data_IF_509986982537
#
_entry.id   IF_509986982537
#
_cell.length_a   1.000
_cell.length_b   1.000
_cell.length_c   1.000
_cell.angle_alpha   90.00
_cell.angle_beta   90.00
_cell.angle_gamma   90.00
#
_symmetry.space_group_name_H-M   'P 1'
#
loop_
_entity.id
_entity.type
_entity.pdbx_description
1 polymer ?
#
# COMPACT_ATOMS: atom_id res chain seq x y z
N UNK A 1 53.86 -38.06 -34.83
CA UNK A 1 53.57 -37.06 -33.67
C UNK A 1 52.89 -35.78 -33.52
N UNK A 2 52.72 -35.12 -35.21
CA UNK A 2 52.00 -33.83 -35.37
C UNK A 2 50.61 -34.22 -35.35
N UNK A 3 49.94 -35.26 -35.30
CA UNK A 3 48.62 -35.72 -35.54
C UNK A 3 47.61 -35.87 -33.98
N UNK A 4 48.94 -36.58 -33.33
CA UNK A 4 48.85 -37.04 -31.86
C UNK A 4 48.85 -35.92 -30.78
N UNK A 5 49.30 -34.55 -31.33
CA UNK A 5 49.56 -33.40 -30.58
C UNK A 5 48.19 -32.45 -31.11
N UNK A 6 48.14 -32.66 -32.10
CA UNK A 6 46.21 -31.61 -32.60
C UNK A 6 45.18 -32.65 -31.51
N UNK A 7 45.03 -33.72 -31.59
CA UNK A 7 43.97 -34.35 -30.98
C UNK A 7 44.08 -34.08 -29.67
N UNK A 8 45.41 -34.43 -29.20
CA UNK A 8 45.50 -33.06 -27.61
C UNK A 8 44.68 -32.48 -26.95
N UNK A 9 45.31 -31.18 -28.09
CA UNK A 9 45.21 -29.64 -28.09
C UNK A 9 43.67 -29.51 -28.44
N UNK A 10 42.77 -30.20 -29.08
CA UNK A 10 41.86 -30.08 -29.20
C UNK A 10 40.67 -31.00 -28.30
N UNK A 11 41.32 -32.25 -27.76
CA UNK A 11 40.71 -32.32 -26.51
C UNK A 11 40.71 -31.57 -25.03
N UNK A 12 41.89 -31.01 -24.93
CA UNK A 12 42.18 -29.60 -23.86
C UNK A 12 41.13 -28.37 -24.21
N UNK A 13 40.68 -28.40 -25.45
CA UNK A 13 39.79 -26.80 -25.79
C UNK A 13 38.49 -27.45 -25.59
N UNK A 14 38.19 -28.34 -25.29
CA UNK A 14 36.73 -29.44 -25.44
C UNK A 14 36.67 -29.17 -23.64
N UNK A 15 37.55 -29.63 -22.97
CA UNK A 15 37.18 -29.35 -21.56
C UNK A 15 37.37 -28.09 -20.88
N UNK A 16 37.06 -27.15 -21.78
CA UNK A 16 37.50 -25.74 -20.95
C UNK A 16 35.71 -25.03 -21.52
N UNK A 17 35.35 -25.76 -22.31
CA UNK A 17 33.77 -25.15 -22.75
C UNK A 17 32.82 -25.33 -22.00
N UNK A 18 32.79 -26.34 -21.01
CA UNK A 18 31.75 -26.46 -20.13
C UNK A 18 31.70 -26.24 -18.74
N UNK A 19 32.65 -24.81 -18.35
CA UNK A 19 32.86 -23.73 -17.44
C UNK A 19 32.09 -22.72 -16.94
N UNK A 20 30.53 -23.40 -17.88
CA UNK A 20 29.09 -21.95 -17.35
C UNK A 20 28.84 -22.73 -15.73
N UNK A 21 29.23 -21.95 -15.31
CA UNK A 21 29.21 -21.44 -13.57
C UNK A 21 27.72 -22.22 -13.45
N UNK A 22 27.51 -23.52 -12.62
CA UNK A 22 25.97 -24.07 -12.61
C UNK A 22 25.43 -23.32 -11.57
N UNK A 23 25.70 -22.21 -10.92
CA UNK A 23 25.03 -20.80 -10.31
C UNK A 23 24.12 -20.46 -11.40
N UNK A 24 24.40 -20.19 -12.64
CA UNK A 24 23.12 -19.74 -13.12
C UNK A 24 21.89 -20.48 -14.00
N UNK A 25 22.14 -21.96 -13.54
CA UNK A 25 21.54 -22.98 -13.76
C UNK A 25 20.20 -23.01 -12.75
N UNK A 26 21.18 -23.08 -11.74
CA UNK A 26 19.79 -23.26 -10.25
C UNK A 26 19.09 -22.23 -10.14
N UNK A 27 19.39 -20.55 -10.78
CA UNK A 27 18.10 -19.98 -10.68
C UNK A 27 16.80 -19.74 -11.60
N UNK A 28 16.87 -20.75 -12.12
CA UNK A 28 15.71 -21.04 -12.59
C UNK A 28 15.04 -22.09 -11.88
N UNK A 29 15.12 -22.41 -10.29
CA UNK A 29 14.14 -23.03 -9.17
C UNK A 29 12.88 -22.02 -10.02
N UNK A 30 11.93 -23.02 -10.17
CA UNK A 30 10.63 -22.57 -10.46
C UNK A 30 10.33 -22.02 -9.18
N UNK A 31 9.79 -20.22 -9.54
CA UNK A 31 9.70 -19.56 -8.16
C UNK A 31 8.21 -20.30 -7.58
N UNK A 32 8.57 -20.43 -6.42
CA UNK A 32 7.68 -20.92 -5.92
C UNK A 32 6.25 -19.94 -6.01
N UNK A 33 5.19 -21.16 -6.37
CA UNK A 33 3.86 -21.19 -6.74
C UNK A 33 3.09 -19.69 -6.48
N UNK A 34 3.88 -19.20 -5.00
CA UNK A 34 3.27 -18.25 -4.08
C UNK A 34 4.25 -17.06 -4.06
N UNK A 35 5.75 -16.91 -5.79
CA UNK A 35 6.09 -15.56 -5.29
C UNK A 35 5.26 -14.34 -5.02
N UNK A 36 5.57 -13.43 -4.01
CA UNK A 36 5.32 -12.12 -4.48
C UNK A 36 5.88 -11.40 -5.28
N UNK A 37 4.95 -10.33 -6.55
CA UNK A 37 5.37 -10.26 -7.01
C UNK A 37 6.53 -9.08 -6.92
N UNK A 38 7.59 -8.82 -7.82
CA UNK A 38 8.76 -8.31 -7.83
C UNK A 38 8.59 -6.40 -7.72
N UNK A 39 7.22 -5.98 -8.04
CA UNK A 39 7.20 -4.67 -7.35
C UNK A 39 6.54 -4.97 -5.94
N UNK A 40 5.92 -6.01 -5.50
CA UNK A 40 5.14 -6.09 -3.94
C UNK A 40 6.95 -6.13 -2.95
N UNK A 41 7.58 -6.93 -3.40
CA UNK A 41 9.37 -7.12 -2.97
C UNK A 41 10.50 -5.93 -3.08
N UNK A 42 9.90 -4.92 -3.90
CA UNK A 42 10.65 -3.83 -3.88
C UNK A 42 9.50 -2.62 -2.42
N UNK A 43 8.34 -2.78 -2.64
CA UNK A 43 7.88 -1.78 -2.03
C UNK A 43 7.27 -2.23 0.01
N UNK A 44 7.97 -3.86 -0.21
CA UNK A 44 8.02 -4.23 1.16
C UNK A 44 9.43 -5.13 1.60
N UNK A 45 10.34 -4.64 2.35
CA UNK A 45 11.62 -5.98 2.74
C UNK A 45 10.59 -7.05 2.89
N UNK A 46 11.22 -8.07 2.07
CA UNK A 46 11.04 -9.73 2.01
C UNK A 46 11.07 -9.99 3.32
N UNK A 47 11.75 -9.77 4.54
CA UNK A 47 11.89 -9.86 5.70
C UNK A 47 11.08 -9.26 6.97
N UNK A 48 10.33 -9.84 7.62
CA UNK A 48 9.63 -9.29 8.20
C UNK A 48 10.40 -8.52 9.46
N UNK A 49 10.68 -7.71 9.87
CA UNK A 49 11.53 -6.94 11.04
C UNK A 49 11.47 -7.57 12.27
N UNK A 50 12.85 -7.61 12.97
CA UNK A 50 12.82 -8.21 14.38
C UNK A 50 12.10 -7.16 14.71
N UNK A 51 11.22 -7.61 16.04
CA UNK A 51 10.77 -6.81 16.84
C UNK A 51 11.86 -6.17 17.81
N UNK A 52 13.03 -6.16 17.85
CA UNK A 52 13.95 -5.16 18.13
C UNK A 52 14.20 -4.01 17.50
N UNK A 53 13.91 -4.24 16.16
CA UNK A 53 14.29 -2.98 14.85
C UNK A 53 13.17 -2.05 14.94
N UNK A 54 12.12 -2.58 15.08
CA UNK A 54 10.49 -1.65 15.26
C UNK A 54 10.82 -0.92 16.46
N UNK A 55 11.10 0.27 16.34
CA UNK A 55 10.77 1.64 17.68
C UNK A 55 9.17 1.88 17.70
N UNK A 56 8.59 2.34 17.11
CA UNK A 56 7.51 2.76 16.65
C UNK A 56 5.83 2.04 16.12
N UNK A 57 5.02 1.77 16.62
CA UNK A 57 4.27 1.01 15.55
C UNK A 57 2.98 1.51 16.43
N UNK A 58 1.79 1.15 15.18
CA UNK A 58 0.48 1.65 15.59
C UNK A 58 -0.27 1.04 14.64
N UNK A 59 -1.13 0.39 15.19
CA UNK A 59 -2.10 -0.81 14.12
C UNK A 59 -3.94 0.09 14.20
N UNK A 60 -3.91 0.06 13.05
CA UNK A 60 -5.21 0.97 13.14
C UNK A 60 -6.41 -0.20 12.03
N UNK A 61 -7.68 -0.46 12.46
CA UNK A 61 -7.92 -0.48 11.61
C UNK A 61 -9.38 0.35 11.07
N UNK A 62 -9.31 -0.08 9.50
CA UNK A 62 -10.76 0.47 8.79
C UNK A 62 -11.48 -0.50 8.33
N UNK A 63 -12.62 0.18 8.08
CA UNK A 63 -13.74 -0.10 7.67
C UNK A 63 -13.82 0.03 5.52
N UNK A 64 -13.57 -0.35 5.10
CA UNK A 64 -13.18 -0.91 3.66
C UNK A 64 -14.94 -0.62 3.00
N UNK A 65 -15.56 0.30 1.97
CA UNK A 65 -16.61 -0.07 1.66
C UNK A 65 -16.75 -0.40 -0.11
N UNK A 66 -16.92 -1.46 -0.45
CA UNK A 66 -16.67 -1.58 -2.08
C UNK A 66 -17.63 -1.16 -2.89
N UNK A 67 -18.53 -0.35 -2.59
CA UNK A 67 -19.51 0.45 -3.20
C UNK A 67 -18.86 2.01 -4.03
N UNK A 68 -17.94 1.78 -3.06
CA UNK A 68 -16.94 3.12 -3.42
C UNK A 68 -16.11 3.01 -4.78
N UNK A 69 -16.19 3.89 -5.31
CA UNK A 69 -15.40 3.91 -6.93
C UNK A 69 -13.93 3.24 -6.63
N UNK A 70 -13.11 3.85 -5.15
CA UNK A 70 -11.76 3.30 -5.12
C UNK A 70 -11.66 2.10 -4.81
N UNK A 71 -12.72 1.64 -4.21
CA UNK A 71 -12.61 0.34 -3.77
C UNK A 71 -13.30 -1.05 -5.10
N UNK A 72 -14.62 -0.01 -5.75
CA UNK A 72 -14.94 -1.03 -6.69
C UNK A 72 -14.28 -2.11 -7.66
N UNK A 73 -13.07 -1.90 -7.84
CA UNK A 73 -12.12 -3.30 -8.55
C UNK A 73 -12.43 -4.25 -7.65
N UNK A 74 -12.23 -4.68 -6.22
CA UNK A 74 -12.26 -5.57 -5.37
C UNK A 74 -13.76 -6.33 -5.58
N UNK A 75 -14.94 -5.61 -5.86
CA UNK A 75 -16.15 -6.31 -5.47
C UNK A 75 -16.79 -6.79 -6.93
N UNK A 76 -16.12 -5.93 -8.09
CA UNK A 76 -16.29 -6.36 -9.60
C UNK A 76 -15.28 -7.26 -10.08
N UNK A 77 -16.02 -8.30 -11.26
CA UNK A 77 -17.00 -8.79 -11.39
C UNK A 77 -17.81 -9.58 -10.58
N UNK A 78 -19.12 -9.41 -9.52
CA UNK A 78 -19.90 -10.22 -8.56
C UNK A 78 -20.14 -11.41 -8.71
N UNK A 79 -20.36 -11.76 -9.93
CA UNK A 79 -20.04 -13.08 -10.56
C UNK A 79 -19.18 -13.64 -11.42
N UNK A 80 -17.67 -14.49 -11.03
CA UNK A 80 -16.79 -15.02 -11.70
C UNK A 80 -17.20 -14.74 -13.44
N UNK A 81 -16.41 -14.13 -13.87
CA UNK A 81 -16.34 -13.97 -15.25
C UNK A 81 -15.02 -15.08 -16.00
N UNK A 82 -14.64 -16.10 -16.63
CA UNK A 82 -13.55 -16.54 -17.04
C UNK A 82 -12.98 -17.03 -15.70
N UNK A 83 -11.34 -16.16 -15.82
CA UNK A 83 -10.44 -16.39 -15.14
C UNK A 83 -11.03 -15.08 -13.91
N UNK A 84 -11.42 -14.07 -14.29
CA UNK A 84 -11.83 -12.87 -12.80
C UNK A 84 -13.11 -13.53 -12.44
N UNK A 85 -12.88 -13.05 -11.46
CA UNK A 85 -13.62 -13.44 -10.13
C UNK A 85 -13.26 -12.11 -8.70
N UNK A 86 -14.15 -11.40 -8.14
CA UNK A 86 -14.28 -10.64 -6.83
C UNK A 86 -13.24 -11.27 -5.72
N UNK A 87 -13.13 -10.31 -5.40
CA UNK A 87 -11.36 -10.45 -3.78
C UNK A 87 -12.39 -11.51 -3.14
N UNK A 88 -13.97 -11.46 -2.76
CA UNK A 88 -14.31 -12.06 -1.51
C UNK A 88 -14.19 -13.64 -2.12
N UNK A 89 -14.69 -14.00 -3.57
CA UNK A 89 -15.21 -15.35 -4.26
C UNK A 89 -13.23 -16.18 -3.91
N UNK A 90 -12.62 -14.87 -4.20
CA UNK A 90 -11.47 -15.32 -4.19
C UNK A 90 -10.43 -16.30 -3.05
N UNK A 91 -11.18 -15.60 -2.23
CA UNK A 91 -10.53 -15.53 -0.59
C UNK A 91 -11.36 -16.69 -0.23
N UNK A 92 -12.56 -16.34 -0.46
CA UNK A 92 -13.39 -17.80 -0.12
C UNK A 92 -13.04 -19.18 -0.55
N UNK A 93 -13.01 -18.79 -2.11
CA UNK A 93 -12.48 -20.52 -2.67
C UNK A 93 -11.01 -20.92 -2.00
N UNK A 94 -10.22 -20.48 -1.19
CA UNK A 94 -8.70 -20.46 -1.14
C UNK A 94 -8.91 -20.73 0.25
N UNK A 95 -9.79 -20.68 1.00
CA UNK A 95 -10.23 -20.81 2.62
C UNK A 95 -11.03 -22.36 2.43
N UNK A 96 -11.52 -22.27 1.56
CA UNK A 96 -12.21 -24.05 1.19
C UNK A 96 -11.15 -24.96 0.54
N UNK A 97 -10.10 -24.38 0.37
CA UNK A 97 -8.91 -25.39 0.15
C UNK A 97 -8.06 -25.88 1.64
N UNK A 98 -8.37 -24.61 2.14
CA UNK A 98 -7.57 -24.77 3.43
C UNK A 98 -5.62 -25.02 3.32
N UNK A 99 -5.18 -24.57 4.04
CA UNK A 99 -3.46 -24.74 3.68
C UNK A 99 -3.18 -26.24 2.98
N UNK A 100 -3.61 -27.07 3.54
CA UNK A 100 -3.12 -28.38 3.47
C UNK A 100 -3.19 -28.34 1.64
N UNK A 101 -4.28 -27.82 1.19
CA UNK A 101 -4.42 -28.09 -0.18
C UNK A 101 -4.19 -27.13 -1.29
N UNK A 102 -3.65 -26.43 -0.57
CA UNK A 102 -2.61 -24.70 -1.31
C UNK A 102 -3.62 -23.60 -1.46
N UNK A 103 -4.53 -23.42 -0.11
CA UNK A 103 -5.75 -22.27 0.25
C UNK A 103 -4.59 -21.69 1.36
N UNK A 104 -5.78 -21.18 2.45
CA UNK A 104 -5.29 -20.65 3.14
C UNK A 104 -5.95 -21.27 4.50
N UNK A 105 -5.79 -20.33 5.41
CA UNK A 105 -6.33 -20.55 7.13
C UNK A 105 -7.11 -18.94 7.16
N UNK A 106 -8.17 -19.30 7.85
CA UNK A 106 -9.43 -18.42 8.30
C UNK A 106 -9.65 -18.29 9.68
N UNK A 107 -9.69 -17.25 10.20
CA UNK A 107 -9.86 -17.57 11.85
C UNK A 107 -11.00 -16.76 11.85
N UNK A 108 -11.62 -17.13 13.18
CA UNK A 108 -13.26 -16.75 13.55
C UNK A 108 -13.23 -15.50 13.88
N UNK A 109 -14.16 -14.47 13.47
CA UNK A 109 -14.37 -13.05 13.73
C UNK A 109 -14.98 -13.33 15.56
N UNK A 110 -14.02 -12.45 16.46
CA UNK A 110 -14.19 -11.83 17.79
C UNK A 110 -15.27 -10.55 17.94
N UNK A 111 -16.18 -10.64 19.14
CA UNK A 111 -16.84 -10.08 19.45
C UNK A 111 -16.27 -8.52 19.76
N UNK A 112 -15.11 -9.01 20.20
CA UNK A 112 -14.24 -7.54 20.60
C UNK A 112 -13.58 -6.70 19.29
N UNK A 113 -13.59 -7.70 18.14
CA UNK A 113 -13.13 -7.18 16.87
C UNK A 113 -11.81 -6.97 16.57
N UNK A 114 -10.93 -7.47 17.65
CA UNK A 114 -9.71 -8.46 17.28
C UNK A 114 -9.51 -9.65 17.01
N UNK A 115 -8.14 -9.59 15.49
CA UNK A 115 -7.64 -10.94 14.96
C UNK A 115 -6.87 -11.53 16.31
N UNK A 116 -7.50 -13.16 15.79
CA UNK A 116 -6.46 -14.10 16.79
C UNK A 116 -6.09 -15.21 15.58
N UNK A 117 -5.04 -15.19 15.25
CA UNK A 117 -4.35 -16.53 14.46
C UNK A 117 -3.29 -17.12 15.28
N UNK A 118 -4.52 -18.07 16.40
CA UNK A 118 -4.30 -19.37 16.73
C UNK A 118 -4.75 -20.15 16.02
N UNK A 119 -4.80 -21.48 16.36
CA UNK A 119 -5.04 -22.96 15.46
C UNK A 119 -6.36 -23.15 16.02
N UNK A 120 -6.88 -22.63 17.78
CA UNK A 120 -8.45 -22.85 17.73
C UNK A 120 -8.86 -21.91 17.71
N UNK A 121 -8.71 -20.76 17.23
CA UNK A 121 -9.39 -20.18 16.09
C UNK A 121 -9.77 -20.11 15.04
N UNK A 122 -9.01 -21.53 14.29
CA UNK A 122 -9.23 -21.42 13.06
C UNK A 122 -10.77 -21.96 12.67
N UNK A 123 -11.44 -21.64 11.28
CA UNK A 123 -12.89 -21.39 10.70
C UNK A 123 -12.69 -23.06 10.48
N UNK A 124 -13.80 -23.69 10.45
CA UNK A 124 -13.71 -24.82 9.92
C UNK A 124 -14.99 -24.97 9.10
N UNK A 125 -14.30 -24.84 8.21
CA UNK A 125 -15.47 -24.99 6.48
C UNK A 125 -16.82 -25.27 6.39
N UNK A 126 -16.73 -26.33 6.25
CA UNK A 126 -18.24 -26.72 6.70
C UNK A 126 -19.20 -26.23 7.73
N UNK A 127 -18.41 -25.72 9.28
CA UNK A 127 -19.39 -25.36 10.00
C UNK A 127 -19.71 -24.14 9.86
N UNK A 128 -18.80 -23.44 8.90
CA UNK A 128 -19.25 -21.82 8.63
C UNK A 128 -19.94 -21.36 7.08
N UNK A 129 -20.18 -22.83 6.31
CA UNK A 129 -21.32 -23.21 5.56
C UNK A 129 -22.50 -23.07 6.00
N UNK A 130 -22.87 -23.99 7.44
CA UNK A 130 -23.93 -24.31 8.10
C UNK A 130 -24.29 -22.65 8.46
N UNK A 131 -23.20 -22.36 9.41
CA UNK A 131 -23.75 -21.14 10.04
C UNK A 131 -24.16 -20.03 9.55
N UNK A 132 -24.15 -19.59 8.11
CA UNK A 132 -24.24 -18.55 7.27
C UNK A 132 -25.48 -19.26 6.26
N UNK A 133 -25.80 -20.26 5.83
CA UNK A 133 -26.72 -21.10 5.10
C UNK A 133 -26.49 -20.97 3.90
N UNK A 134 -25.36 -20.98 3.72
CA UNK A 134 -24.22 -21.54 2.26
C UNK A 134 -25.05 -22.65 1.94
N UNK A 135 -25.06 -23.20 0.83
CA UNK A 135 -26.00 -24.11 0.16
C UNK A 135 -24.46 -24.87 -0.90
N UNK A 136 -24.43 -26.12 -0.42
CA UNK A 136 -23.08 -27.08 -0.66
C UNK A 136 -23.46 -28.56 -1.13
N UNK A 137 -23.12 -29.02 -2.16
CA UNK A 137 -23.24 -30.61 -2.17
C UNK A 137 -22.31 -31.61 -1.56
N UNK A 138 -22.74 -32.56 -0.67
CA UNK A 138 -21.75 -33.23 -0.46
C UNK A 138 -21.28 -34.44 -1.87
N UNK A 139 -20.26 -34.52 -1.94
CA UNK A 139 -20.05 -35.76 -2.98
C UNK A 139 -18.93 -36.51 -2.04
N UNK A 140 -18.61 -37.83 -3.06
CA UNK A 140 -17.49 -38.91 -2.69
C UNK A 140 -16.17 -38.36 -2.44
N UNK A 141 -15.78 -37.36 -3.40
CA UNK A 141 -14.52 -36.53 -3.78
C UNK A 141 -14.34 -35.30 -2.66
N UNK A 142 -15.55 -34.98 -1.87
CA UNK A 142 -15.39 -33.70 -0.70
C UNK A 142 -16.75 -33.16 -1.32
N UNK A 143 -16.35 -31.58 -1.09
CA UNK A 143 -17.56 -30.84 -0.88
C UNK A 143 -17.19 -29.88 -2.48
N UNK A 144 -18.63 -30.21 -3.28
CA UNK A 144 -18.97 -29.22 -4.40
C UNK A 144 -19.38 -28.09 -4.12
N UNK A 145 -19.03 -26.92 -4.25
CA UNK A 145 -19.99 -25.61 -4.01
C UNK A 145 -19.73 -24.82 -5.40
N UNK A 146 -21.06 -24.27 -6.41
CA UNK A 146 -21.47 -23.62 -6.75
C UNK A 146 -20.79 -22.11 -7.04
N UNK A 147 -20.59 -21.37 -7.99
CA UNK A 147 -19.98 -19.92 -7.79
C UNK A 147 -21.54 -18.79 -7.55
N UNK A 148 -22.68 -19.87 -7.99
CA UNK A 148 -23.96 -18.98 -7.55
C UNK A 148 -24.05 -19.19 -6.44
N UNK A 149 -23.66 -20.16 -5.52
CA UNK A 149 -23.71 -20.45 -3.80
C UNK A 149 -23.38 -19.48 -2.64
N UNK A 150 -22.03 -19.00 -3.39
CA UNK A 150 -21.25 -18.12 -2.91
C UNK A 150 -21.73 -16.43 -2.83
N UNK A 151 -22.00 -16.39 -1.36
CA UNK A 151 -22.33 -14.99 -1.41
C UNK A 151 -22.02 -13.56 -1.67
N UNK A 152 -21.55 -13.93 -3.02
CA UNK A 152 -20.32 -12.35 -3.43
C UNK A 152 -21.05 -11.35 -3.53
N UNK A 153 -22.43 -10.95 -3.93
CA UNK A 153 -22.87 -9.83 -4.09
C UNK A 153 -23.48 -9.23 -2.74
N UNK A 154 -23.66 -10.18 -1.15
CA UNK A 154 -23.88 -9.74 -0.11
C UNK A 154 -22.17 -9.21 0.41
N UNK A 155 -21.48 -9.49 0.21
CA UNK A 155 -20.32 -9.00 0.86
C UNK A 155 -19.62 -7.83 0.11
N UNK A 156 -20.30 -6.48 1.01
CA UNK A 156 -19.94 -5.14 0.23
C UNK A 156 -18.68 -4.10 1.00
N UNK A 157 -18.05 -5.24 1.98
CA UNK A 157 -17.09 -4.14 3.21
C UNK A 157 -16.08 -5.12 3.58
N UNK A 158 -15.03 -4.52 3.71
CA UNK A 158 -13.95 -5.33 4.80
C UNK A 158 -13.86 -4.46 5.68
N UNK A 159 -13.11 -5.23 6.70
CA UNK A 159 -12.73 -4.75 7.38
C UNK A 159 -10.74 -5.10 7.27
N UNK A 160 -10.13 -3.83 7.43
CA UNK A 160 -8.64 -4.58 6.83
C UNK A 160 -8.01 -3.88 8.63
N UNK A 161 -6.97 -4.55 8.59
CA UNK A 161 -5.81 -4.00 9.76
C UNK A 161 -4.55 -4.05 9.01
N UNK A 162 -4.53 -2.83 9.24
CA UNK A 162 -2.75 -2.07 9.13
C UNK A 162 -2.03 -1.74 10.19
N UNK A 163 -0.83 -2.55 10.15
CA UNK A 163 0.05 -1.36 10.85
C UNK A 163 0.82 -0.42 10.15
N UNK A 164 1.07 0.71 10.85
CA UNK A 164 1.60 1.68 10.31
C UNK A 164 3.14 1.69 11.64
N UNK A 165 4.40 1.66 11.39
CA UNK A 165 5.58 1.17 11.86
C UNK A 165 6.99 2.14 11.27
N UNK A 166 7.83 2.40 12.22
CA UNK A 166 9.25 2.81 11.87
C UNK A 166 10.20 1.47 12.44
N UNK A 167 10.90 1.51 11.19
CA UNK A 167 11.72 0.38 11.00
C UNK A 167 13.16 0.75 11.53
N UNK A 168 13.92 0.79 12.18
CA UNK A 168 15.27 1.44 12.90
C UNK A 168 16.83 0.64 11.77
N UNK A 169 16.51 -0.42 11.71
CA UNK A 169 17.48 -1.17 10.58
C UNK A 169 17.67 -0.27 9.07
N UNK A 170 16.39 -0.28 9.05
CA UNK A 170 16.28 0.60 7.64
C UNK A 170 15.79 2.14 7.91
N UNK A 171 15.90 2.55 8.85
CA UNK A 171 15.19 4.06 8.62
C UNK A 171 14.31 4.69 8.02
N UNK A 172 13.38 3.35 7.68
CA UNK A 172 12.36 4.06 7.11
C UNK A 172 10.83 3.82 7.55
N UNK A 173 9.93 4.40 7.29
CA UNK A 173 8.36 4.58 7.90
C UNK A 173 7.56 3.85 6.53
N UNK A 174 6.94 2.62 7.24
CA UNK A 174 6.00 1.39 6.66
C UNK A 174 4.58 1.75 6.93
N UNK A 175 3.53 1.28 6.17
CA UNK A 175 2.74 0.98 6.22
C UNK A 175 2.49 -0.61 5.36
N UNK A 176 2.29 -1.33 6.34
CA UNK A 176 1.46 -2.90 5.73
C UNK A 176 0.25 -3.23 5.95
N UNK A 177 -0.23 -3.98 5.39
CA UNK A 177 -1.69 -4.45 5.62
C UNK A 177 -1.48 -5.81 6.32
N UNK A 178 -2.03 -6.33 7.56
CA UNK A 178 -1.90 -7.40 8.00
C UNK A 178 -2.38 -8.32 8.26
N UNK A 179 -3.89 -7.89 8.13
CA UNK A 179 -4.70 -8.54 7.97
C UNK A 179 -6.76 -8.24 7.58
N UNK A 180 -7.42 -8.44 6.35
CA UNK A 180 -8.35 -8.64 5.69
C UNK A 180 -9.72 -9.69 6.60
N UNK A 181 -10.69 -8.77 6.65
CA UNK A 181 -11.80 -9.44 7.32
C UNK A 181 -13.42 -8.27 6.11
N UNK A 182 -14.05 -9.98 5.10
CA UNK A 182 -15.05 -9.88 4.58
C UNK A 182 -16.16 -9.47 5.58
N UNK A 183 -17.25 -8.53 5.27
CA UNK A 183 -18.03 -8.19 6.01
C UNK A 183 -19.30 -8.64 4.99
N UNK A 184 -20.29 -9.28 5.13
CA UNK A 184 -21.02 -9.41 4.92
C UNK A 184 -22.48 -8.35 5.06
N UNK A 185 -23.49 -8.38 4.12
CA UNK A 185 -24.55 -7.04 4.80
C UNK A 185 -25.89 -7.69 4.11
N UNK A 186 -27.06 -8.44 5.29
CA UNK A 186 -28.05 -9.02 4.85
C UNK A 186 -28.88 -7.75 5.75
N UNK A 187 -29.96 -7.74 4.57
CA UNK A 187 -31.74 -6.69 5.43
C UNK A 187 -31.60 -7.97 6.71
N UNK A 188 -32.48 -6.64 7.87
CA UNK A 188 -32.51 -7.28 8.68
C UNK A 188 -34.24 -7.88 8.71
N UNK A 189 -34.22 -9.38 9.40
CA UNK A 189 -36.13 -9.62 8.63
C UNK A 189 -36.91 -8.86 9.46
N UNK A 190 -36.48 -7.58 10.07
CA UNK A 190 -37.58 -6.54 10.93
C UNK A 190 -37.10 -5.35 9.59
N UNK A 191 -37.24 -5.26 8.80
CA UNK A 191 -36.93 -3.96 7.95
C UNK A 191 -36.33 -2.40 8.82
N UNK A 192 -35.19 -2.84 9.74
CA UNK A 192 -34.27 -1.78 9.99
C UNK A 192 -33.30 -1.20 9.39
N UNK A 193 -33.11 -1.75 8.37
CA UNK A 193 -31.55 -1.55 7.37
C UNK A 193 -30.68 -2.79 7.50
N UNK A 194 -29.24 -2.67 6.95
CA UNK A 194 -28.39 -3.68 6.61
C UNK A 194 -28.04 -3.78 7.51
N UNK A 195 -27.60 -4.82 8.09
CA UNK A 195 -27.26 -5.34 9.34
C UNK A 195 -25.40 -5.54 8.78
N UNK A 196 -24.50 -5.58 9.28
CA UNK A 196 -23.23 -5.99 9.03
C UNK A 196 -22.97 -7.61 10.31
N UNK A 197 -22.00 -8.46 9.00
CA UNK A 197 -21.86 -9.13 9.52
C UNK A 197 -20.45 -9.51 9.31
N UNK A 198 -19.53 -9.68 9.83
CA UNK A 198 -18.27 -9.80 10.32
C UNK A 198 -17.91 -11.44 10.00
N UNK A 199 -17.59 -11.38 8.74
CA UNK A 199 -17.10 -13.24 8.48
C UNK A 199 -15.72 -13.86 9.09
N UNK A 200 -14.78 -13.14 8.73
CA UNK A 200 -13.27 -14.20 9.28
C UNK A 200 -12.35 -13.52 9.02
N UNK A 201 -11.81 -13.49 9.98
CA UNK A 201 -10.27 -12.58 9.30
C UNK A 201 -9.31 -13.68 8.82
N UNK A 202 -8.42 -13.13 7.98
CA UNK A 202 -7.62 -14.03 7.15
C UNK A 202 -6.06 -13.08 7.18
N UNK A 203 -4.94 -13.56 7.44
CA UNK A 203 -3.87 -13.17 7.39
C UNK A 203 -3.33 -12.19 6.47
N UNK A 204 -2.85 -11.65 6.01
CA UNK A 204 -2.32 -10.55 4.28
C UNK A 204 -1.55 -11.43 4.27
N UNK A 205 -0.20 -11.89 4.64
CA UNK A 205 0.75 -12.42 4.49
C UNK A 205 0.86 -13.86 3.58
N UNK A 206 -0.16 -14.70 4.43
CA UNK A 206 -0.67 -16.15 3.43
C UNK A 206 -1.54 -15.60 2.23
N UNK A 207 -1.78 -14.85 2.47
CA UNK A 207 -2.84 -14.14 1.23
C UNK A 207 -2.49 -13.92 -0.20
N UNK A 208 -0.90 -12.46 0.27
CA UNK A 208 -0.23 -12.00 -0.54
C UNK A 208 0.30 -12.59 -1.99
N UNK A 209 0.96 -14.58 -1.88
CA UNK A 209 1.13 -15.10 -2.77
C UNK A 209 0.21 -15.07 -4.14
N UNK A 210 -1.32 -15.13 -3.40
CA UNK A 210 -2.24 -15.60 -4.26
C UNK A 210 -2.73 -14.06 -4.81
N UNK A 211 -2.97 -13.19 -4.00
CA UNK A 211 -3.78 -12.00 -4.54
C UNK A 211 -2.52 -11.54 -5.76
N UNK A 212 -1.30 -11.83 -5.49
CA UNK A 212 -0.32 -11.27 -6.70
C UNK A 212 -0.46 -11.56 -8.06
N UNK A 213 -1.33 -13.12 -8.35
CA UNK A 213 -1.76 -13.65 -9.46
C UNK A 213 -2.86 -12.81 -10.10
N UNK A 214 -4.03 -12.13 -9.30
CA UNK A 214 -5.13 -11.49 -9.87
C UNK A 214 -5.00 -9.81 -9.75
N UNK A 215 -5.64 -10.16 -11.15
CA UNK A 215 -5.31 -9.00 -11.46
C UNK A 215 -6.80 -7.92 -11.51
N UNK A 216 -7.01 -6.87 -11.08
CA UNK A 216 -8.14 -6.16 -11.15
C UNK A 216 -8.33 -4.62 -11.86
N UNK A 217 -9.41 -3.91 -12.42
CA UNK A 217 -9.36 -2.91 -12.54
C UNK A 217 -9.14 -1.38 -12.02
N UNK A 218 -8.31 -0.40 -12.05
CA UNK A 218 -8.17 0.38 -11.35
C UNK A 218 -8.81 1.84 -11.92
N UNK A 219 -9.49 1.42 -12.77
CA UNK A 219 -10.10 2.78 -13.48
C UNK A 219 -11.03 2.71 -13.98
N UNK A 220 -12.44 3.35 -13.78
CA UNK A 220 -13.90 3.11 -15.04
C UNK A 220 -13.86 3.74 -15.95
N UNK A 221 -12.56 5.37 -16.23
CA UNK A 221 -12.16 5.58 -17.63
C UNK A 221 -10.96 5.00 -18.39
N UNK A 222 -10.45 4.23 -17.86
CA UNK A 222 -9.17 3.61 -18.62
C UNK A 222 -9.40 2.10 -18.40
N UNK A 223 -9.92 1.47 -18.90
CA UNK A 223 -9.94 -0.05 -19.39
C UNK A 223 -8.31 -0.96 -19.05
N UNK A 224 -6.97 -0.20 -18.95
CA UNK A 224 -5.80 -0.34 -19.92
C UNK A 224 -5.15 -0.13 -18.53
N UNK A 225 -5.74 0.49 -17.56
CA UNK A 225 -5.36 0.61 -15.86
C UNK A 225 -5.89 -0.51 -15.50
N UNK A 226 -4.82 -1.36 -15.54
CA UNK A 226 -5.01 -2.88 -14.27
C UNK A 226 -3.41 -3.10 -13.65
N UNK A 227 -3.99 -3.92 -12.49
CA UNK A 227 -2.59 -3.63 -11.37
C UNK A 227 -3.12 -5.18 -11.01
N UNK A 228 -2.30 -5.66 -9.97
CA UNK A 228 -2.49 -7.22 -8.94
C UNK A 228 -3.73 -6.31 -7.96
N UNK A 229 -4.07 -6.96 -7.64
CA UNK A 229 -4.93 -7.01 -5.84
C UNK A 229 -3.52 -6.90 -5.36
N UNK A 230 -2.61 -7.34 -4.85
CA UNK A 230 -1.63 -7.63 -3.76
C UNK A 230 -0.88 -5.99 -4.30
N UNK A 231 -0.35 -5.58 -5.59
CA UNK A 231 0.04 -4.30 -5.61
C UNK A 231 -0.77 -2.81 -5.12
N UNK A 232 -2.10 -3.63 -5.49
CA UNK A 232 -3.02 -2.38 -5.01
C UNK A 232 -2.81 -2.05 -3.33
N UNK A 233 -2.86 -3.03 -2.61
CA UNK A 233 -2.79 -3.21 -0.92
C UNK A 233 -1.50 -2.23 -0.81
N UNK A 234 -0.83 -3.16 -1.41
CA UNK A 234 0.99 -2.50 -1.22
C UNK A 234 0.98 -1.38 -1.29
N UNK A 235 0.75 -0.72 -2.44
CA UNK A 235 0.51 0.71 -2.47
C UNK A 235 -0.67 1.74 -1.80
N UNK A 236 -0.89 0.73 -0.85
CA UNK A 236 -2.43 1.78 0.17
C UNK A 236 -3.09 2.29 -0.70
N UNK A 237 -3.48 2.01 -1.92
CA UNK A 237 -4.60 2.90 -2.62
C UNK A 237 -5.71 2.34 -2.11
N UNK A 238 -6.16 1.99 -1.25
CA UNK A 238 -7.44 1.36 -0.43
C UNK A 238 -8.08 2.80 -0.13
N UNK A 239 -9.49 3.22 0.25
CA UNK A 239 -10.07 4.51 0.80
C UNK A 239 -11.28 3.33 1.53
N UNK A 240 -10.80 3.87 2.94
CA UNK A 240 -11.41 3.25 4.08
C UNK A 240 -11.58 4.47 5.42
N UNK A 241 -12.72 4.33 6.36
CA UNK A 241 -12.56 5.08 7.61
C UNK A 241 -12.40 4.44 8.49
N UNK A 242 -11.70 5.10 9.67
CA UNK A 242 -10.89 4.85 10.75
C UNK A 242 -12.03 3.98 11.72
N UNK A 243 -12.19 2.75 12.28
CA UNK A 243 -13.21 2.28 12.92
C UNK A 243 -12.92 2.22 14.28
N UNK A 244 -11.42 1.36 14.39
CA UNK A 244 -10.70 1.46 15.50
C UNK A 244 -9.36 1.76 15.59
N UNK A 245 -8.16 2.26 16.51
CA UNK A 245 -6.89 1.76 16.98
C UNK A 245 -6.55 1.08 17.63
N UNK A 246 -5.73 0.29 18.09
CA UNK A 246 -4.76 -0.53 19.23
C UNK A 246 -4.73 0.53 20.13
N UNK A 247 -5.70 0.33 21.00
CA UNK A 247 -5.21 1.17 22.66
C UNK A 247 -5.84 0.02 23.66
N UNK A 248 -5.24 1.02 25.39
CA UNK A 248 -5.34 0.09 25.89
C UNK A 248 -6.59 -0.63 26.39
N UNK A 249 -7.63 0.58 26.21
CA UNK A 249 -8.91 -0.66 26.44
C UNK A 249 -9.76 -0.99 25.87
N UNK A 250 -9.29 -1.41 24.26
CA UNK A 250 -9.57 -2.01 23.40
C UNK A 250 -11.01 -1.10 22.65
N UNK A 251 -10.88 -0.10 22.82
CA UNK A 251 -12.56 0.84 22.61
C UNK A 251 -12.75 0.99 20.66
N UNK A 252 -13.39 0.86 20.29
CA UNK A 252 -13.76 1.44 19.12
C UNK A 252 -13.87 3.09 19.19
N UNK A 253 -13.90 3.63 17.48
CA UNK A 253 -13.92 5.01 17.85
C UNK A 253 -15.66 5.22 18.20
N UNK A 254 -16.38 4.41 17.92
CA UNK A 254 -18.06 4.40 18.10
C UNK A 254 -18.06 4.22 19.63
N UNK A 255 -17.32 3.69 20.44
CA UNK A 255 -17.77 3.56 21.72
C UNK A 255 -17.23 5.00 22.80
N UNK A 256 -15.86 5.76 21.95
CA UNK A 256 -15.85 6.87 22.73
C UNK A 256 -15.88 8.57 22.41
N UNK A 257 -16.45 8.23 20.69
CA UNK A 257 -17.00 9.64 20.45
C UNK A 257 -18.76 9.08 19.85
N UNK A 258 -19.31 9.70 20.94
CA UNK A 258 -20.62 10.09 21.28
C UNK A 258 -21.10 10.24 19.82
N UNK A 259 -20.52 11.22 18.55
CA UNK A 259 -21.22 11.73 17.87
C UNK A 259 -20.62 11.53 16.32
N UNK A 260 -21.12 11.18 15.63
CA UNK A 260 -20.41 11.03 14.14
C UNK A 260 -19.65 12.27 13.97
N UNK A 261 -19.87 13.49 14.17
CA UNK A 261 -19.01 14.48 13.91
C UNK A 261 -17.74 14.55 14.98
N UNK A 262 -17.95 14.43 16.22
CA UNK A 262 -16.62 13.93 17.01
C UNK A 262 -15.93 12.34 16.48
N UNK A 263 -16.92 11.67 15.54
CA UNK A 263 -16.08 10.26 15.18
C UNK A 263 -14.83 10.63 14.07
N UNK A 264 -15.78 11.41 12.90
CA UNK A 264 -14.91 12.06 11.91
C UNK A 264 -13.73 13.09 12.19
N UNK A 265 -13.84 13.65 13.39
CA UNK A 265 -13.06 14.72 13.97
C UNK A 265 -11.77 13.97 14.23
N UNK A 266 -12.04 12.84 15.20
CA UNK A 266 -10.90 12.08 15.31
C UNK A 266 -10.45 10.95 14.38
N UNK A 267 -11.01 10.85 13.40
CA UNK A 267 -10.74 9.88 12.03
C UNK A 267 -9.57 10.82 11.66
N UNK A 268 -9.94 12.28 11.21
CA UNK A 268 -8.57 13.21 10.64
C UNK A 268 -7.62 13.36 11.37
N UNK A 269 -7.68 13.28 12.47
CA UNK A 269 -6.73 13.52 13.94
C UNK A 269 -5.58 12.56 13.63
N UNK A 270 -6.41 11.16 13.63
CA UNK A 270 -5.32 9.82 13.29
C UNK A 270 -4.37 10.15 12.23
N UNK A 271 -5.64 10.65 10.74
CA UNK A 271 -4.50 10.32 10.18
C UNK A 271 -3.60 11.52 9.61
N UNK A 272 -3.71 12.77 10.44
CA UNK A 272 -2.90 13.96 10.61
C UNK A 272 -1.52 13.46 11.73
N UNK A 273 -1.90 12.89 12.45
CA UNK A 273 -1.06 12.30 13.73
C UNK A 273 -0.37 11.24 12.71
N UNK A 274 -0.47 10.44 11.95
CA UNK A 274 0.02 9.54 11.00
C UNK A 274 1.12 10.28 10.11
N UNK A 275 0.38 10.94 9.15
CA UNK A 275 1.08 11.74 8.37
C UNK A 275 1.94 13.03 8.81
N UNK A 276 2.19 13.64 9.74
CA UNK A 276 2.98 14.07 10.52
C UNK A 276 4.07 13.78 11.39
N UNK A 277 4.18 12.40 11.55
CA UNK A 277 4.88 11.09 12.12
C UNK A 277 5.61 11.03 11.28
N UNK A 278 5.31 10.70 9.86
CA UNK A 278 5.96 10.27 8.42
C UNK A 278 6.96 11.25 7.76
N UNK A 279 6.19 12.65 8.13
CA UNK A 279 7.36 14.27 7.77
C UNK A 279 8.09 14.38 8.72
N UNK A 280 8.29 14.20 10.36
CA UNK A 280 8.72 14.31 11.16
C UNK A 280 10.27 13.34 11.49
N UNK A 281 10.35 12.19 10.95
CA UNK A 281 10.96 11.05 10.72
C UNK A 281 12.36 11.11 10.20
N UNK A 282 12.54 12.24 9.18
CA UNK A 282 13.66 12.44 9.10
C UNK A 282 13.91 14.20 9.11
N UNK A 283 13.13 14.36 10.17
CA UNK A 283 13.07 16.17 10.67
C UNK A 283 12.37 17.01 9.88
N UNK A 284 11.80 18.26 10.68
CA UNK A 284 11.32 18.98 10.34
C UNK A 284 12.22 19.86 8.82
N UNK A 285 11.32 19.52 7.86
CA UNK A 285 12.68 20.63 6.78
C UNK A 285 12.73 21.66 6.73
N UNK A 286 11.41 22.69 7.45
CA UNK A 286 11.59 23.90 7.63
C UNK A 286 12.77 24.22 8.53
N UNK A 287 12.98 23.40 9.73
CA UNK A 287 13.79 23.68 10.69
C UNK A 287 14.81 23.69 10.26
N UNK A 288 15.16 22.26 8.87
CA UNK A 288 16.47 22.20 8.43
C UNK A 288 17.02 23.23 7.88
N UNK A 289 16.38 23.92 6.83
CA UNK A 289 16.65 24.57 6.07
C UNK A 289 16.72 26.32 6.58
N UNK A 290 16.19 26.25 7.83
CA UNK A 290 16.21 27.45 8.91
C UNK A 290 17.88 27.03 9.20
N UNK A 291 18.40 26.45 9.63
CA UNK A 291 19.32 25.98 10.39
C UNK A 291 20.72 26.19 9.72
N UNK A 292 20.35 25.49 7.92
CA UNK A 292 21.30 25.83 7.38
C UNK A 292 21.70 26.94 6.63
N UNK A 293 20.48 27.93 6.50
CA UNK A 293 20.40 29.32 6.04
C UNK A 293 21.41 30.01 7.15
N UNK A 294 21.19 29.94 8.68
CA UNK A 294 21.52 30.01 9.86
C UNK A 294 23.37 30.05 9.61
N UNK A 295 23.10 28.31 9.50
CA UNK A 295 25.18 27.82 9.33
C UNK A 295 25.42 28.80 7.89
N UNK A 296 24.92 28.61 6.76
CA UNK A 296 25.39 29.46 5.59
C UNK A 296 25.81 31.27 5.57
N UNK A 297 24.93 31.76 6.87
CA UNK A 297 24.87 32.77 7.16
C UNK A 297 26.38 33.31 8.40
N UNK A 298 26.48 32.53 9.05
CA UNK A 298 28.15 32.15 10.27
C UNK A 298 29.64 31.55 9.06
N UNK A 299 28.72 31.47 8.37
CA UNK A 299 30.36 30.99 7.16
C UNK A 299 30.37 31.99 6.37
N UNK A 300 29.36 32.56 5.67
CA UNK A 300 29.57 34.39 5.18
C UNK A 300 29.93 34.93 6.13
N UNK A 301 29.98 34.87 7.16
CA UNK A 301 30.50 36.29 8.50
C UNK A 301 31.78 35.98 8.65
N UNK A 302 32.57 34.67 8.78
CA UNK A 302 34.00 34.17 9.12
C UNK A 302 34.68 33.86 7.98
N UNK A 303 34.35 34.52 6.56
CA UNK A 303 34.82 34.24 5.40
C UNK A 303 35.82 36.28 5.41
N UNK A 304 37.09 35.85 5.38
CA UNK A 304 37.56 36.68 5.42
C UNK A 304 37.30 38.13 4.42
N UNK A 305 37.18 39.27 4.51
CA UNK A 305 36.31 40.23 3.57
C UNK A 305 38.13 40.52 2.93
N UNK A 306 38.28 40.25 1.48
CA UNK A 306 39.36 40.64 0.75
C UNK A 306 38.94 41.85 0.71
N UNK A 307 40.09 42.97 1.46
CA UNK A 307 40.01 44.44 1.37
C UNK A 307 40.42 44.49 -0.21
N UNK A 308 39.47 45.18 -1.01
CA UNK A 308 40.03 45.73 -2.22
C UNK A 308 40.25 46.60 -1.83
N UNK A 309 41.76 46.20 -2.56
CA UNK A 309 42.75 47.40 -3.10
C UNK A 309 42.34 48.47 -4.06
N UNK A 310 41.49 49.99 -3.29
CA UNK A 310 40.95 50.38 -4.54
C UNK A 310 42.73 51.12 -5.28
N UNK A 311 42.90 50.76 -6.35
CA UNK A 311 43.81 51.85 -7.22
C UNK A 311 43.10 53.02 -8.02
N UNK A 312 43.67 54.41 -6.68
CA UNK A 312 43.61 55.45 -7.25
C UNK A 312 44.22 55.62 -9.13
N UNK A 313 44.08 55.95 -10.02
CA UNK A 313 44.33 56.45 -11.06
C UNK A 313 43.40 57.64 -11.22
N UNK A 314 43.81 58.60 -10.85
CA UNK A 314 43.81 59.90 -11.05
C UNK A 314 44.19 60.10 -12.97
N UNK A 315 42.82 60.93 -13.25
CA UNK A 315 42.73 61.69 -14.40
C UNK A 315 41.71 62.74 -15.28
N UNK A 316 41.70 63.51 -14.70
CA UNK A 316 41.16 65.04 -15.80
C UNK A 316 39.41 64.95 -16.17
N UNK A 317 39.14 65.63 -16.06
CA UNK A 317 38.48 66.66 -16.60
C UNK A 317 37.70 66.53 -18.07
N UNK A 318 36.48 66.87 -17.51
CA UNK A 318 35.65 67.80 -18.61
C UNK A 318 34.65 68.08 -17.85
N UNK A 319 33.94 68.93 -18.07
CA UNK A 319 33.29 70.07 -17.95
C UNK A 319 31.97 69.45 -19.08
N UNK A 320 30.64 69.40 -18.42
CA UNK A 320 29.55 70.25 -19.37
C UNK A 320 27.82 69.86 -18.97
N UNK A 321 26.91 70.23 -18.07
CA UNK A 321 26.01 70.99 -18.70
C UNK A 321 24.67 69.88 -17.56
N UNK A 322 24.11 70.39 -16.92
CA UNK A 322 22.62 71.00 -16.86
C UNK A 322 21.58 70.54 -17.73
N UNK A 323 20.61 69.24 -17.03
CA UNK A 323 19.49 69.69 -17.04
C UNK A 323 18.57 68.88 -16.12
N UNK A 324 17.95 69.54 -15.42
CA UNK A 324 16.59 69.27 -14.71
C UNK A 324 15.30 69.32 -15.69
N UNK A 325 14.08 68.87 -15.27
CA UNK A 325 13.52 67.48 -14.63
C UNK A 325 12.39 66.89 -15.10
N UNK A 326 11.62 65.83 -15.08
CA UNK A 326 10.07 65.82 -15.02
C UNK A 326 9.80 64.33 -15.03
N UNK A 327 9.26 63.47 -13.85
CA UNK A 327 7.97 63.45 -13.49
C UNK A 327 7.51 62.10 -14.08
N UNK A 328 7.08 61.60 -12.92
CA UNK A 328 5.66 60.63 -12.85
C UNK A 328 5.58 59.39 -14.51
N UNK A 329 5.21 58.27 -14.12
CA UNK A 329 3.69 57.59 -13.97
C UNK A 329 3.92 56.61 -13.56
N UNK A 330 3.60 55.92 -12.73
CA UNK A 330 2.81 54.15 -12.97
C UNK A 330 2.27 53.88 -13.64
N UNK A 331 2.51 52.54 -13.93
CA UNK A 331 1.64 51.45 -14.94
C UNK A 331 1.63 50.14 -14.89
N UNK A 332 0.72 50.10 -13.53
CA UNK A 332 0.72 48.32 -13.67
C UNK A 332 0.62 47.39 -14.97
N UNK A 333 0.36 46.15 -14.44
CA UNK A 333 0.26 44.97 -15.89
C UNK A 333 -1.31 45.11 -16.34
N UNK A 334 -1.36 45.19 -17.52
CA UNK A 334 -3.08 44.72 -17.79
C UNK A 334 -3.31 43.14 -17.72
N UNK A 335 -4.42 43.34 -17.02
CA UNK A 335 -5.15 41.83 -17.66
C UNK A 335 -5.49 41.95 -19.17
N UNK A 336 -5.04 40.54 -19.42
CA UNK A 336 -5.88 40.13 -20.68
C UNK A 336 -7.15 39.09 -20.16
N UNK A 337 -7.97 39.53 -20.29
CA UNK A 337 -9.21 38.73 -20.33
C UNK A 337 -9.82 38.56 -21.51
N UNK A 338 -9.58 36.62 -22.07
CA UNK A 338 -10.33 36.11 -23.14
C UNK A 338 -11.46 35.83 -23.25
N UNK A 339 -12.43 36.81 -23.33
CA UNK A 339 -13.83 35.60 -23.53
C UNK A 339 -13.97 35.34 -24.96
N UNK A 340 -14.55 34.09 -24.71
CA UNK A 340 -14.49 33.42 -25.96
C UNK A 340 -16.09 32.54 -25.60
N UNK A 341 -16.96 33.15 -26.60
CA UNK A 341 -18.13 32.56 -26.81
C UNK A 341 -18.03 31.81 -27.97
N UNK A 342 -19.50 31.25 -28.37
CA UNK A 342 -20.24 30.83 -29.14
C UNK A 342 -19.60 29.43 -30.19
N UNK A 343 -19.77 28.42 -30.50
CA UNK A 343 -21.06 28.22 -30.95
C UNK A 343 -21.53 26.56 -30.95
#
# INVERSE_FOLDING_TARGET
MKKIILITCAAFLALTASSQPAARRSSQHRSPVNAITTRAQISFPTAAPMQEDVVWRRDIYRELKLTEDANAGLYYPVEPVGSQMNLFTYIFKLMMNGPNRGGIAAYNYRMDGNEMFTDSARVKPLQFLDNYHIFYERTDHGIRLDNSDIPSGEVKGYYLKESAYYDQGTSTFHRKVVALCPIMYREDDFGDGEVKYPLFWVRYDDLAPFLSKQIIMTSNLNNAATMSVDDYFTMNLYQGKIYKTTNMLGKTLAQYCPTDSAMAAEQKKIERELTDFEKTIYGDPARRDSLDSIAASKEAEKAPKKMGRSRRSASAGSLRRTRRPASNSSSGPARVTVRRERH
#
